data_IF_719008941367
#
_entry.id   IF_719008941367
#
_cell.length_a   1.000
_cell.length_b   1.000
_cell.length_c   1.000
_cell.angle_alpha   90.00
_cell.angle_beta   90.00
_cell.angle_gamma   90.00
#
_symmetry.space_group_name_H-M   'P 1'
#
loop_
_entity.id
_entity.type
_entity.pdbx_description
1 polymer ?
#
# COMPACT_ATOMS: atom_id res chain seq x y z
N UNK A 1 5.73 -19.11 -2.07
CA UNK A 1 6.36 -18.09 -1.28
C UNK A 1 4.78 -18.07 -0.22
N UNK A 2 5.33 -17.76 1.03
CA UNK A 2 4.10 -17.69 1.74
C UNK A 2 4.14 -15.95 2.38
N UNK A 3 3.05 -15.47 2.43
CA UNK A 3 2.28 -14.34 2.47
C UNK A 3 1.38 -14.31 3.48
N UNK A 4 0.90 -12.97 3.63
CA UNK A 4 -0.15 -12.51 4.49
C UNK A 4 -1.02 -11.40 4.00
N UNK A 5 -2.71 -10.80 3.93
CA UNK A 5 -2.83 -10.26 3.42
C UNK A 5 -4.16 -9.23 5.00
N UNK A 6 -3.62 -8.47 5.50
CA UNK A 6 -4.18 -7.38 6.60
C UNK A 6 -5.75 -7.47 5.80
N UNK A 7 -5.94 -6.84 4.97
CA UNK A 7 -7.59 -6.53 4.30
C UNK A 7 -8.35 -7.89 4.16
N UNK A 8 -9.79 -7.55 3.84
CA UNK A 8 -10.00 -8.40 3.08
C UNK A 8 -10.15 -9.16 1.44
N UNK A 9 -10.51 -9.89 0.98
CA UNK A 9 -10.58 -10.35 -0.13
C UNK A 9 -10.79 -9.21 -1.58
N UNK A 10 -11.30 -8.28 -0.72
CA UNK A 10 -11.74 -6.84 -1.67
C UNK A 10 -12.67 -5.88 -0.34
N UNK A 11 -12.53 -4.93 -1.28
CA UNK A 11 -13.30 -3.84 -0.55
C UNK A 11 -15.10 -4.29 0.40
N UNK A 12 -15.35 -5.02 -0.45
CA UNK A 12 -16.87 -5.72 -0.17
C UNK A 12 -16.67 -6.63 1.05
N UNK A 13 -15.26 -7.37 1.11
CA UNK A 13 -15.53 -8.16 2.24
C UNK A 13 -14.85 -8.00 3.34
N UNK A 14 -16.36 -8.09 4.57
CA UNK A 14 -15.43 -7.71 5.78
C UNK A 14 -14.51 -9.12 6.71
N UNK A 15 -14.24 -10.46 5.81
CA UNK A 15 -13.30 -11.33 6.45
C UNK A 15 -13.86 -11.84 7.59
N UNK A 16 -14.98 -12.74 7.09
CA UNK A 16 -15.60 -13.35 8.68
C UNK A 16 -15.21 -14.59 8.70
N UNK A 17 -14.43 -15.27 7.90
CA UNK A 17 -14.08 -16.33 7.65
C UNK A 17 -12.50 -16.52 8.49
N UNK A 18 -12.30 -15.44 9.16
CA UNK A 18 -10.74 -15.90 9.79
C UNK A 18 -11.26 -14.58 11.05
N UNK A 19 -10.07 -14.96 12.32
CA UNK A 19 -10.51 -14.21 13.73
C UNK A 19 -9.51 -12.88 13.14
N UNK A 20 -9.83 -11.59 13.87
CA UNK A 20 -9.36 -10.48 14.30
C UNK A 20 -7.72 -10.68 14.75
N UNK A 21 -7.89 -11.91 15.75
CA UNK A 21 -6.67 -11.85 16.21
C UNK A 21 -5.61 -12.44 15.73
N UNK A 22 -5.86 -13.24 14.61
CA UNK A 22 -4.78 -13.90 13.84
C UNK A 22 -4.38 -13.00 13.13
N UNK A 23 -4.74 -12.06 12.58
CA UNK A 23 -4.04 -10.83 11.51
C UNK A 23 -3.38 -10.01 11.86
N UNK A 24 -3.94 -9.88 13.87
CA UNK A 24 -2.80 -9.03 14.60
C UNK A 24 -1.47 -9.75 14.73
N UNK A 25 -1.96 -10.95 15.03
CA UNK A 25 -0.75 -11.33 15.57
C UNK A 25 0.33 -11.68 14.23
N UNK A 26 -0.46 -11.68 13.16
CA UNK A 26 0.47 -11.65 12.10
C UNK A 26 1.44 -10.54 11.61
N UNK A 27 0.30 -9.38 11.78
CA UNK A 27 0.98 -8.14 11.89
C UNK A 27 1.66 -7.99 13.19
N UNK A 28 1.74 -8.40 14.02
CA UNK A 28 2.36 -7.67 15.05
C UNK A 28 4.03 -8.40 15.05
N UNK A 29 4.27 -9.88 14.61
CA UNK A 29 5.33 -10.82 14.39
C UNK A 29 6.27 -11.22 13.33
N UNK A 30 4.97 -10.25 12.12
CA UNK A 30 5.49 -11.08 10.83
C UNK A 30 5.55 -10.16 9.70
N UNK A 31 5.26 -8.07 10.07
CA UNK A 31 5.27 -7.31 9.35
C UNK A 31 6.42 -7.12 8.36
N UNK A 32 6.34 -7.18 7.22
CA UNK A 32 8.10 -7.09 6.41
C UNK A 32 8.20 -5.65 6.49
N UNK A 33 7.38 -4.66 6.70
CA UNK A 33 8.12 -3.24 7.18
C UNK A 33 8.86 -3.19 8.22
N UNK A 34 8.14 -4.00 9.29
CA UNK A 34 8.71 -3.75 10.73
C UNK A 34 10.47 -4.63 10.76
N UNK A 35 10.37 -5.88 9.68
CA UNK A 35 11.30 -6.62 9.70
C UNK A 35 12.48 -6.24 9.20
N UNK A 36 12.23 -5.31 8.53
CA UNK A 36 13.39 -4.78 7.10
C UNK A 36 14.34 -3.60 8.41
N UNK A 37 12.98 -3.03 9.05
CA UNK A 37 13.16 -1.67 10.05
C UNK A 37 14.12 -2.39 11.18
N UNK A 38 13.98 -3.09 11.83
CA UNK A 38 14.76 -3.73 12.69
C UNK A 38 16.21 -3.93 12.37
N UNK A 39 16.47 -4.81 10.93
CA UNK A 39 17.84 -5.45 10.69
C UNK A 39 18.41 -4.07 10.44
N UNK A 40 17.85 -2.73 9.44
CA UNK A 40 18.29 -1.53 9.35
C UNK A 40 19.36 -0.81 10.59
N UNK A 41 18.53 -1.28 11.53
CA UNK A 41 18.99 -0.19 13.06
C UNK A 41 20.08 -1.64 13.89
N UNK A 42 19.90 -3.19 13.39
CA UNK A 42 20.46 -3.37 14.28
C UNK A 42 22.55 -3.86 13.15
N UNK A 43 22.09 -3.09 11.80
CA UNK A 43 23.41 -3.17 11.51
C UNK A 43 23.88 -1.32 11.45
N UNK A 44 23.19 -0.99 12.17
CA UNK A 44 23.60 0.78 12.05
C UNK A 44 23.63 1.31 10.63
N UNK A 45 22.63 1.08 9.63
CA UNK A 45 22.82 1.36 8.18
C UNK A 45 21.83 2.61 8.23
N UNK A 46 20.91 3.29 9.11
CA UNK A 46 20.15 4.29 9.29
C UNK A 46 19.60 4.27 10.51
N UNK A 47 19.21 5.46 10.96
CA UNK A 47 18.79 5.49 12.82
C UNK A 47 17.23 5.67 12.61
N UNK A 48 16.73 5.52 13.86
CA UNK A 48 15.02 6.16 13.72
C UNK A 48 14.49 7.60 12.97
N UNK A 49 15.47 8.44 13.21
CA UNK A 49 14.82 9.68 12.25
C UNK A 49 15.23 9.29 10.76
N UNK A 50 16.37 9.01 10.73
CA UNK A 50 15.97 9.09 9.11
C UNK A 50 14.78 7.28 8.47
N UNK A 51 14.28 6.82 8.95
CA UNK A 51 13.84 5.94 8.91
C UNK A 51 12.09 6.70 8.83
N UNK A 52 12.06 7.60 9.78
CA UNK A 52 10.88 8.53 10.16
C UNK A 52 11.09 9.79 9.08
N UNK A 53 11.62 10.22 8.74
CA UNK A 53 11.96 11.10 7.49
C UNK A 53 11.36 10.29 6.25
N UNK A 54 11.90 9.09 5.79
CA UNK A 54 11.38 7.85 4.45
C UNK A 54 9.88 8.13 4.56
N UNK A 55 9.51 7.70 5.74
CA UNK A 55 8.10 7.54 6.06
C UNK A 55 7.14 8.89 5.84
N UNK A 56 7.85 10.05 6.25
CA UNK A 56 7.30 11.37 5.96
C UNK A 56 6.85 11.44 4.73
N UNK A 57 8.19 11.50 4.10
CA UNK A 57 8.33 11.59 2.50
C UNK A 57 7.30 10.42 1.80
N UNK A 58 6.88 9.40 1.89
CA UNK A 58 6.36 8.68 1.32
C UNK A 58 5.01 8.89 1.65
N UNK A 59 4.44 9.38 3.10
CA UNK A 59 3.09 9.88 3.20
C UNK A 59 2.91 11.17 1.75
N UNK A 60 3.98 12.36 2.08
CA UNK A 60 3.58 13.05 1.22
C UNK A 60 2.79 12.62 -0.12
N UNK A 61 3.69 11.99 -0.90
CA UNK A 61 3.58 11.19 -2.16
C UNK A 61 2.59 10.71 -2.59
N UNK A 62 1.88 9.50 -1.18
CA UNK A 62 1.07 8.89 -2.09
C UNK A 62 -0.16 10.15 -1.15
N UNK A 63 -0.37 11.09 -0.64
CA UNK A 63 -1.32 12.02 -0.38
C UNK A 63 -1.80 12.74 -1.67
N UNK A 64 -0.51 13.62 -2.25
CA UNK A 64 -0.35 14.58 -3.27
C UNK A 64 -1.27 13.59 -4.08
N UNK A 65 -0.48 11.95 -4.77
CA UNK A 65 -1.44 11.61 -5.76
C UNK A 65 -2.66 10.91 -5.54
N UNK A 66 -3.23 10.78 -3.98
CA UNK A 66 -4.72 10.47 -4.06
C UNK A 66 -5.35 11.81 -4.08
N UNK A 67 -5.00 13.19 -3.92
CA UNK A 67 -5.75 13.99 -4.43
C UNK A 67 -5.72 14.45 -6.08
N UNK A 68 -4.32 14.45 -6.21
CA UNK A 68 -4.55 14.53 -7.81
C UNK A 68 -5.46 13.78 -8.28
N UNK A 69 -5.69 12.61 -7.84
CA UNK A 69 -6.78 11.26 -8.46
C UNK A 69 -7.72 11.32 -8.15
N UNK A 70 -8.49 12.44 -7.47
CA UNK A 70 -9.70 12.54 -6.63
C UNK A 70 -10.19 14.00 -7.84
N UNK A 71 -9.23 14.91 -7.75
CA UNK A 71 -9.24 15.74 -8.83
C UNK A 71 -9.64 16.48 -10.28
N UNK A 72 -8.82 15.20 -10.45
CA UNK A 72 -8.65 14.47 -11.64
C UNK A 72 -10.27 14.53 -12.28
N UNK A 73 -10.59 14.98 -13.47
CA UNK A 73 -11.85 14.65 -14.51
C UNK A 73 -11.78 13.92 -14.79
N UNK A 74 -12.98 12.97 -14.88
CA UNK A 74 -13.48 11.56 -15.32
C UNK A 74 -13.37 11.96 -16.76
N UNK A 75 -12.95 10.97 -17.83
CA UNK A 75 -12.48 11.02 -19.66
C UNK A 75 -13.86 11.19 -19.80
N UNK A 76 -13.63 12.17 -21.02
CA UNK A 76 -14.62 12.84 -21.57
C UNK A 76 -15.53 11.46 -22.51
N UNK A 77 -16.51 11.51 -22.86
CA UNK A 77 -17.51 10.44 -23.66
C UNK A 77 -17.10 10.19 -24.71
N UNK A 78 -16.24 10.90 -25.34
CA UNK A 78 -15.53 10.49 -26.77
C UNK A 78 -14.34 9.33 -26.50
N UNK A 79 -13.63 9.34 -25.01
CA UNK A 79 -13.07 7.95 -25.13
C UNK A 79 -13.41 6.41 -25.22
N UNK A 80 -14.90 6.42 -24.67
CA UNK A 80 -15.64 5.45 -24.58
C UNK A 80 -15.65 4.77 -26.16
N UNK A 81 -14.94 4.54 -27.03
CA UNK A 81 -14.63 4.17 -28.37
C UNK A 81 -13.49 3.89 -28.82
N UNK A 82 -12.27 4.63 -27.78
CA UNK A 82 -11.29 4.43 -28.33
C UNK A 82 -10.34 3.30 -28.17
N UNK A 83 -9.01 2.84 -27.84
CA UNK A 83 -8.19 1.75 -27.67
C UNK A 83 -8.89 0.32 -28.04
N UNK A 84 -9.66 0.43 -29.08
CA UNK A 84 -10.35 -1.10 -29.44
C UNK A 84 -10.09 -1.51 -30.29
N UNK A 85 -8.54 -1.17 -30.96
CA UNK A 85 -7.59 -1.74 -32.09
C UNK A 85 -6.25 -1.09 -31.78
N UNK A 86 -5.12 -1.93 -32.30
CA UNK A 86 -4.10 -0.68 -32.23
C UNK A 86 -4.35 0.41 -33.64
N UNK A 87 -3.69 1.31 -33.56
CA UNK A 87 -3.18 2.47 -34.87
C UNK A 87 -2.73 1.52 -35.90
N UNK A 88 -2.63 1.55 -37.16
CA UNK A 88 -2.29 0.91 -38.59
C UNK A 88 -1.07 1.77 -39.12
#
# INVERSE_FOLDING_TARGET
>A
MQTYRYRGHSMSDPAKYRSREEVSKVRSEQDPIDRIRQRILDLNAADDEALKKIDSAVKAVVSEAADYAQESPEPDLSELYTDILVEV
#
